data_IF_331145688221
#
_entry.id   IF_331145688221
#
_cell.length_a   1.000
_cell.length_b   1.000
_cell.length_c   1.000
_cell.angle_alpha   90.00
_cell.angle_beta   90.00
_cell.angle_gamma   90.00
#
_symmetry.space_group_name_H-M   'P 1'
#
loop_
_entity.id
_entity.type
_entity.pdbx_description
1 polymer ?
#
# COMPACT_ATOMS: atom_id res chain seq x y z
N UNK A 1 -31.11 -0.54 10.39
CA UNK A 1 -31.18 0.89 11.10
C UNK A 1 -32.15 0.87 12.16
N UNK A 2 -33.57 0.78 12.13
CA UNK A 2 -34.39 0.75 12.55
C UNK A 2 -34.13 0.02 13.98
N UNK A 3 -34.03 -0.92 13.97
CA UNK A 3 -33.58 -1.72 15.44
C UNK A 3 -33.05 -1.42 15.92
N UNK A 4 -31.61 -0.65 15.74
CA UNK A 4 -30.49 0.12 16.26
C UNK A 4 -30.65 1.20 16.49
N UNK A 5 -31.52 2.21 15.89
CA UNK A 5 -31.79 3.21 16.00
C UNK A 5 -32.93 3.35 17.54
N UNK A 6 -33.82 2.25 17.11
CA UNK A 6 -34.79 2.12 19.02
C UNK A 6 -34.30 1.64 19.78
N UNK A 7 -33.19 0.51 19.59
CA UNK A 7 -32.38 0.18 21.14
C UNK A 7 -31.44 1.09 21.19
N UNK A 8 -30.90 1.77 20.76
CA UNK A 8 -29.92 3.02 21.37
C UNK A 8 -30.48 4.00 21.78
N UNK A 9 -31.86 4.41 21.04
CA UNK A 9 -32.64 5.57 21.93
C UNK A 9 -33.09 5.02 23.38
N UNK A 10 -33.73 4.04 23.55
CA UNK A 10 -34.27 3.17 24.84
C UNK A 10 -33.05 3.60 25.75
N UNK A 11 -31.41 3.10 25.41
CA UNK A 11 -30.54 2.87 26.13
C UNK A 11 -30.31 4.27 26.84
N UNK A 12 -30.21 5.06 25.93
CA UNK A 12 -30.11 6.54 26.20
C UNK A 12 -31.12 7.40 26.92
N UNK A 13 -32.39 6.98 26.83
CA UNK A 13 -33.39 7.68 27.28
C UNK A 13 -33.28 8.04 29.20
N UNK A 14 -33.11 6.79 29.61
CA UNK A 14 -33.45 6.61 31.68
C UNK A 14 -31.73 7.67 31.58
N UNK A 15 -30.84 8.29 30.75
CA UNK A 15 -29.95 8.96 31.36
C UNK A 15 -30.07 10.00 30.96
N UNK A 16 -31.33 10.74 30.08
CA UNK A 16 -31.63 12.10 29.67
C UNK A 16 -33.27 12.13 30.15
N UNK A 17 -33.67 11.02 30.60
CA UNK A 17 -35.47 11.38 31.16
C UNK A 17 -35.64 12.65 31.66
N UNK A 18 -33.87 12.99 33.02
CA UNK A 18 -34.86 13.96 34.02
C UNK A 18 -34.75 15.88 33.36
N UNK A 19 -33.97 15.71 31.82
CA UNK A 19 -34.23 16.52 31.11
C UNK A 19 -35.70 17.08 30.33
N UNK A 20 -37.08 16.22 30.41
CA UNK A 20 -37.91 16.11 29.85
C UNK A 20 -39.36 15.90 31.35
N UNK A 21 -40.29 17.06 31.25
CA UNK A 21 -41.07 16.78 32.31
C UNK A 21 -42.20 15.98 31.64
N UNK A 22 -42.60 14.43 31.84
CA UNK A 22 -43.20 13.67 31.43
C UNK A 22 -45.15 14.91 31.61
N UNK A 23 -45.73 15.76 32.54
CA UNK A 23 -46.76 16.44 32.38
C UNK A 23 -46.72 17.22 32.25
N UNK A 24 -45.63 17.65 31.53
CA UNK A 24 -45.77 18.77 29.96
C UNK A 24 -46.78 18.54 28.55
N UNK A 25 -47.40 19.14 28.47
CA UNK A 25 -47.46 18.92 26.92
C UNK A 25 -47.16 19.51 25.56
N UNK A 26 -46.68 19.66 24.40
CA UNK A 26 -45.82 20.56 23.98
C UNK A 26 -46.79 20.34 22.80
N UNK A 27 -47.86 21.00 22.09
CA UNK A 27 -48.36 20.55 20.97
C UNK A 27 -49.69 19.95 20.61
N UNK A 28 -49.71 19.47 21.88
CA UNK A 28 -50.93 18.37 22.15
C UNK A 28 -50.21 16.83 22.30
N UNK A 29 -48.77 16.47 22.55
CA UNK A 29 -47.85 15.65 22.69
C UNK A 29 -47.66 15.71 24.08
N UNK A 30 -47.49 14.73 24.88
CA UNK A 30 -46.17 14.34 25.87
C UNK A 30 -45.13 14.88 25.50
N UNK A 31 -44.52 15.72 26.61
CA UNK A 31 -42.80 16.02 26.06
C UNK A 31 -41.77 14.86 26.21
N UNK A 32 -42.49 13.24 26.68
CA UNK A 32 -42.03 11.93 26.61
C UNK A 32 -41.20 11.51 24.84
N UNK A 33 -42.25 11.92 24.36
CA UNK A 33 -42.24 11.35 22.79
C UNK A 33 -41.01 12.53 22.12
N UNK A 34 -41.21 13.61 22.36
CA UNK A 34 -40.43 14.96 21.85
C UNK A 34 -39.09 13.95 22.37
N UNK A 35 -38.45 13.98 23.45
CA UNK A 35 -37.30 13.39 24.01
C UNK A 35 -36.82 12.01 23.43
N UNK A 36 -37.96 11.25 22.95
CA UNK A 36 -37.39 10.35 22.45
C UNK A 36 -37.61 10.39 20.78
N UNK A 37 -38.40 10.76 20.46
CA UNK A 37 -38.06 11.81 18.93
C UNK A 37 -36.28 12.51 18.97
N UNK A 38 -35.88 13.50 19.55
CA UNK A 38 -34.63 14.09 19.41
C UNK A 38 -33.36 12.84 19.69
N UNK A 39 -33.78 11.86 20.77
CA UNK A 39 -32.62 10.88 20.66
C UNK A 39 -32.50 10.58 19.39
N UNK A 40 -33.73 9.67 18.89
CA UNK A 40 -33.45 9.10 17.68
C UNK A 40 -33.14 9.62 16.00
N UNK A 41 -33.56 10.96 16.33
CA UNK A 41 -33.03 11.50 15.11
C UNK A 41 -31.50 12.25 15.53
N UNK A 42 -31.21 12.50 16.56
CA UNK A 42 -29.43 12.60 17.11
C UNK A 42 -28.58 11.33 16.90
N UNK A 43 -29.14 10.03 17.45
CA UNK A 43 -27.99 8.72 16.71
C UNK A 43 -28.22 8.50 14.96
N UNK A 44 -29.49 9.13 14.48
CA UNK A 44 -29.83 8.37 13.23
C UNK A 44 -28.71 9.81 12.25
N UNK A 45 -28.43 10.78 12.52
CA UNK A 45 -27.47 12.21 12.11
C UNK A 45 -26.32 11.61 12.41
N UNK A 46 -25.99 11.09 13.78
CA UNK A 46 -24.22 10.49 14.29
C UNK A 46 -24.09 9.51 13.17
N UNK A 47 -24.57 8.46 13.15
CA UNK A 47 -24.10 7.34 12.54
C UNK A 47 -24.17 7.64 11.15
N UNK A 48 -25.32 8.09 10.27
CA UNK A 48 -25.11 8.74 9.48
C UNK A 48 -23.68 9.63 9.03
N UNK A 49 -23.45 10.73 9.79
CA UNK A 49 -22.40 11.23 9.51
C UNK A 49 -21.29 10.46 9.78
N UNK A 50 -20.73 9.77 10.81
CA UNK A 50 -19.93 8.86 10.44
C UNK A 50 -19.81 7.97 9.53
N UNK A 51 -20.69 7.24 8.96
CA UNK A 51 -20.51 6.73 7.69
C UNK A 51 -20.41 7.29 6.12
N UNK A 52 -20.61 8.58 6.60
CA UNK A 52 -20.17 9.54 5.14
C UNK A 52 -18.48 10.05 5.24
N UNK A 53 -18.32 10.58 6.64
CA UNK A 53 -16.90 11.01 7.04
C UNK A 53 -16.31 9.19 6.36
N UNK A 54 -16.40 8.62 6.96
CA UNK A 54 -15.52 7.33 6.51
C UNK A 54 -15.90 7.01 5.12
N UNK A 55 -16.68 6.97 4.26
CA UNK A 55 -16.70 6.34 2.98
C UNK A 55 -16.16 7.82 2.52
N UNK A 56 -16.02 8.92 2.46
CA UNK A 56 -14.97 10.17 2.18
C UNK A 56 -14.06 10.02 2.07
N UNK A 57 -12.96 9.94 3.52
CA UNK A 57 -11.94 9.48 3.86
C UNK A 57 -11.16 8.10 2.94
N UNK A 58 -12.10 7.19 3.34
CA UNK A 58 -11.52 5.87 2.55
C UNK A 58 -12.06 5.60 1.03
N UNK A 59 -12.65 6.82 0.76
CA UNK A 59 -12.58 6.89 -1.26
C UNK A 59 -11.07 6.86 -1.41
N UNK A 60 -10.47 8.44 -0.75
CA UNK A 60 -9.58 8.87 -1.19
C UNK A 60 -8.15 7.83 -0.32
N UNK A 61 -7.93 7.38 0.01
CA UNK A 61 -7.35 6.01 0.86
C UNK A 61 -7.23 4.64 -0.16
N UNK A 62 -8.45 4.49 -1.17
CA UNK A 62 -8.38 3.89 -2.47
C UNK A 62 -7.90 4.60 -3.30
N UNK A 63 -8.23 5.40 -3.70
CA UNK A 63 -7.81 6.26 -4.67
C UNK A 63 -6.14 6.44 -4.24
N UNK A 64 -5.39 6.22 -3.87
CA UNK A 64 -4.19 6.70 -3.28
C UNK A 64 -3.47 5.46 -3.62
N UNK A 65 -3.75 3.71 -2.85
CA UNK A 65 -3.49 3.03 -3.23
C UNK A 65 -3.71 2.45 -4.76
N UNK A 66 -4.38 2.61 -5.17
CA UNK A 66 -4.54 2.56 -7.24
C UNK A 66 -3.38 3.08 -7.29
N UNK A 67 -3.18 4.67 -6.80
CA UNK A 67 -2.41 5.01 -7.92
C UNK A 67 -0.60 4.86 -7.33
N UNK A 68 -0.85 4.05 -5.79
CA UNK A 68 0.33 3.65 -5.53
C UNK A 68 0.85 2.10 -6.23
N UNK A 69 0.11 1.53 -6.65
CA UNK A 69 -0.06 0.03 -7.60
C UNK A 69 -0.07 0.50 -8.75
N UNK A 70 -0.44 1.50 -9.74
CA UNK A 70 -0.61 1.50 -11.35
C UNK A 70 0.68 2.51 -11.10
N UNK A 71 1.45 3.15 -10.34
CA UNK A 71 2.62 4.09 -10.47
C UNK A 71 3.77 3.46 -9.74
N UNK A 72 3.53 2.06 -9.64
CA UNK A 72 4.86 1.38 -8.68
C UNK A 72 5.54 0.38 -9.97
N UNK A 73 6.83 1.41 -9.93
CA UNK A 73 7.76 0.79 -11.11
C UNK A 73 7.92 -0.58 -11.25
N UNK A 74 7.74 -0.88 -9.61
CA UNK A 74 8.31 -2.75 -9.93
C UNK A 74 7.13 -3.56 -10.22
N UNK A 75 5.71 -3.16 -10.57
CA UNK A 75 4.86 -3.73 -11.11
C UNK A 75 4.58 -3.64 -12.80
N UNK A 76 5.58 -2.94 -13.57
CA UNK A 76 5.61 -2.75 -15.24
C UNK A 76 6.79 -2.74 -15.68
N UNK A 77 7.69 -2.08 -15.25
CA UNK A 77 9.03 -2.02 -15.97
C UNK A 77 10.30 -2.24 -15.47
N UNK A 78 10.38 -1.80 -13.80
CA UNK A 78 11.64 -2.20 -13.18
C UNK A 78 11.28 -3.28 -12.53
N UNK A 79 12.97 -3.94 -12.69
CA UNK A 79 12.79 -5.67 -11.53
C UNK A 79 13.21 -4.98 -10.23
N UNK A 80 12.55 -5.35 -9.27
CA UNK A 80 13.06 -5.94 -7.93
C UNK A 80 14.26 -6.51 -7.90
N UNK A 81 15.20 -6.20 -6.89
CA UNK A 81 16.41 -6.57 -6.81
C UNK A 81 16.56 -8.35 -6.91
N UNK A 82 15.55 -9.10 -6.73
CA UNK A 82 15.53 -10.92 -6.26
C UNK A 82 15.49 -10.92 -7.92
N UNK A 83 14.58 -10.26 -8.39
CA UNK A 83 14.14 -10.99 -10.11
C UNK A 83 15.47 -10.30 -10.76
N UNK A 84 15.77 -9.53 -10.37
CA UNK A 84 17.23 -9.31 -11.49
C UNK A 84 18.05 -10.12 -11.21
N UNK A 85 18.66 -10.40 -10.01
CA UNK A 85 19.19 -12.01 -9.64
C UNK A 85 18.65 -13.17 -10.23
N UNK A 86 17.48 -13.54 -10.52
CA UNK A 86 16.74 -14.87 -10.86
C UNK A 86 17.42 -14.81 -12.63
N UNK A 87 16.81 -13.77 -13.32
CA UNK A 87 16.28 -13.03 -14.72
C UNK A 87 18.01 -13.20 -15.05
N UNK A 88 19.12 -12.66 -14.13
CA UNK A 88 20.34 -12.57 -15.03
C UNK A 88 20.92 -14.10 -15.22
N UNK A 89 20.71 -14.88 -13.77
CA UNK A 89 21.16 -16.08 -14.12
C UNK A 89 20.46 -17.57 -14.45
N UNK A 90 18.71 -16.88 -15.29
CA UNK A 90 18.11 -17.83 -16.43
C UNK A 90 18.93 -16.63 -17.74
N UNK A 91 19.19 -15.92 -17.73
CA UNK A 91 19.48 -15.24 -19.09
C UNK A 91 20.78 -16.10 -19.21
N UNK A 92 21.88 -16.35 -18.36
CA UNK A 92 23.27 -16.62 -18.67
C UNK A 92 23.00 -18.24 -19.11
N UNK A 93 22.41 -19.06 -18.15
CA UNK A 93 22.23 -20.05 -18.57
C UNK A 93 21.10 -20.75 -20.09
N UNK A 94 20.18 -19.68 -20.51
CA UNK A 94 19.77 -19.18 -21.82
C UNK A 94 21.04 -18.76 -22.77
N UNK A 95 21.72 -18.45 -22.75
CA UNK A 95 22.60 -17.66 -23.68
C UNK A 95 23.88 -18.78 -23.79
N UNK A 96 24.02 -19.83 -22.73
CA UNK A 96 25.04 -20.60 -22.90
C UNK A 96 24.45 -22.02 -23.34
N UNK A 97 23.22 -21.87 -23.36
CA UNK A 97 22.37 -23.20 -24.49
C UNK A 97 21.80 -23.02 -25.82
N UNK A 98 22.14 -21.86 -26.03
CA UNK A 98 21.58 -20.87 -27.01
C UNK A 98 21.85 -21.76 -28.68
N UNK A 99 23.22 -22.54 -28.62
CA UNK A 99 23.94 -23.31 -29.32
C UNK A 99 23.89 -22.67 -30.97
N UNK A 100 24.47 -21.16 -30.78
CA UNK A 100 24.46 -20.00 -31.81
C UNK A 100 23.29 -19.64 -32.30
N UNK A 101 22.22 -20.11 -32.19
CA UNK A 101 20.91 -19.32 -32.33
C UNK A 101 20.93 -17.78 -32.02
N UNK A 102 20.91 -17.26 -33.30
CA UNK A 102 20.67 -15.62 -33.94
C UNK A 102 19.72 -14.75 -32.79
N UNK A 103 18.37 -15.60 -32.53
CA UNK A 103 17.37 -14.78 -31.91
C UNK A 103 17.21 -15.16 -30.63
N UNK A 104 17.99 -15.80 -30.08
CA UNK A 104 18.11 -16.30 -28.80
C UNK A 104 19.74 -15.15 -27.84
N UNK A 105 20.51 -15.46 -28.92
CA UNK A 105 21.36 -14.41 -28.28
C UNK A 105 20.91 -12.97 -28.28
N UNK A 106 20.19 -12.84 -29.70
CA UNK A 106 19.72 -11.31 -29.45
C UNK A 106 18.54 -10.70 -28.41
N UNK A 107 17.78 -11.80 -28.07
CA UNK A 107 17.38 -11.73 -26.84
C UNK A 107 17.58 -11.41 -25.81
N UNK A 108 18.93 -12.47 -25.70
CA UNK A 108 19.54 -12.15 -24.12
C UNK A 108 20.91 -10.96 -24.33
N UNK A 109 20.91 -10.27 -25.19
CA UNK A 109 21.95 -9.05 -24.79
C UNK A 109 20.60 -8.00 -24.75
N UNK A 110 19.52 -8.22 -25.31
CA UNK A 110 18.30 -7.05 -24.86
C UNK A 110 18.35 -7.14 -23.67
N UNK A 111 17.83 -8.87 -22.51
CA UNK A 111 17.54 -8.69 -21.21
C UNK A 111 19.24 -8.27 -20.61
N UNK A 112 20.19 -8.37 -21.04
CA UNK A 112 21.32 -7.94 -20.51
C UNK A 112 21.58 -6.20 -20.51
N UNK A 113 21.23 -5.97 -21.07
CA UNK A 113 20.79 -4.10 -21.27
C UNK A 113 19.67 -3.44 -20.19
N UNK A 114 18.73 -4.77 -20.10
CA UNK A 114 17.41 -4.28 -18.94
C UNK A 114 17.97 -4.23 -17.87
N UNK A 115 19.01 -5.68 -17.56
CA UNK A 115 19.68 -5.82 -16.27
C UNK A 115 20.56 -4.39 -16.01
N UNK A 116 21.12 -4.39 -16.93
CA UNK A 116 22.12 -3.24 -16.45
C UNK A 116 21.27 -2.26 -16.23
N UNK A 117 20.48 -1.15 -16.65
CA UNK A 117 19.94 -0.53 -16.03
C UNK A 117 18.81 -0.51 -15.01
N UNK A 118 18.81 -2.24 -14.80
CA UNK A 118 18.01 -2.11 -13.31
C UNK A 118 18.99 -1.69 -12.20
N UNK A 119 20.45 -2.75 -12.61
CA UNK A 119 21.64 -2.43 -11.08
C UNK A 119 22.10 -1.47 -11.00
N UNK A 120 21.24 -0.35 -12.14
CA UNK A 120 21.95 1.55 -11.75
C UNK A 120 20.64 1.98 -10.83
N UNK A 121 19.59 1.28 -10.58
CA UNK A 121 18.50 2.08 -9.63
C UNK A 121 19.26 1.89 -8.40
N UNK A 122 18.34 2.88 -7.24
CA UNK A 122 18.93 3.10 -6.15
C UNK A 122 18.19 1.87 -5.37
N UNK A 123 17.25 1.63 -5.70
CA UNK A 123 16.37 0.28 -5.21
C UNK A 123 17.68 -1.02 -5.20
N UNK A 124 18.70 -0.98 -6.20
CA UNK A 124 19.76 -2.22 -6.42
C UNK A 124 20.80 -1.75 -5.16
N UNK A 125 21.03 -0.47 -5.20
CA UNK A 125 21.94 0.00 -4.45
C UNK A 125 21.36 -0.32 -2.91
N UNK A 126 20.22 0.11 -2.60
CA UNK A 126 19.92 -0.69 -1.12
C UNK A 126 19.74 -1.83 -0.48
N UNK A 127 19.39 -2.75 -1.68
CA UNK A 127 19.38 -4.08 -1.68
C UNK A 127 20.85 -4.67 -1.34
N UNK A 128 21.94 -4.50 -2.45
CA UNK A 128 22.88 -4.83 -2.34
C UNK A 128 23.34 -4.79 -1.04
N UNK A 129 23.51 -3.39 -0.63
CA UNK A 129 23.96 -2.92 1.09
C UNK A 129 23.17 -3.63 1.78
N UNK A 130 21.89 -3.93 2.23
CA UNK A 130 21.28 -4.88 3.11
C UNK A 130 21.88 -6.10 2.82
N UNK A 131 22.16 -6.32 1.73
CA UNK A 131 22.91 -8.19 1.91
C UNK A 131 24.33 -7.95 2.18
N UNK A 132 24.64 -6.92 1.76
CA UNK A 132 26.54 -6.60 2.47
C UNK A 132 26.44 -6.65 4.00
N UNK A 133 25.64 -6.00 4.20
CA UNK A 133 25.77 -5.46 5.61
C UNK A 133 25.02 -6.69 6.92
N UNK A 134 24.24 -8.08 5.97
CA UNK A 134 23.40 -8.58 6.53
C UNK A 134 24.12 -10.25 6.42
N UNK A 135 25.05 -10.57 5.60
CA UNK A 135 25.51 -11.42 5.12
C UNK A 135 26.88 -11.29 5.66
N UNK A 136 27.54 -12.56 5.81
CA UNK A 136 29.48 -12.64 6.39
C UNK A 136 30.10 -12.11 5.45
N UNK A 137 29.79 -12.31 4.11
CA UNK A 137 30.46 -11.80 2.98
C UNK A 137 29.81 -11.23 2.13
N UNK A 138 30.31 -9.80 1.77
CA UNK A 138 29.75 -9.02 0.71
C UNK A 138 29.31 -9.86 -0.86
N UNK A 139 28.32 -9.48 -1.36
CA UNK A 139 27.85 -9.79 -2.32
C UNK A 139 29.01 -9.92 -3.52
N UNK A 140 29.23 -11.10 -4.26
CA UNK A 140 30.33 -11.12 -5.09
C UNK A 140 29.75 -10.20 -6.49
N UNK A 141 30.91 -10.05 -7.14
CA UNK A 141 30.68 -9.41 -8.29
C UNK A 141 29.96 -10.25 -9.58
N UNK A 142 28.16 -10.17 -9.80
CA UNK A 142 27.57 -11.22 -10.44
C UNK A 142 27.98 -11.33 -12.07
N UNK A 143 28.40 -12.26 -12.16
CA UNK A 143 29.16 -12.55 -13.53
C UNK A 143 28.02 -12.02 -14.88
N UNK A 144 26.67 -12.54 -14.66
CA UNK A 144 25.30 -11.45 -15.38
C UNK A 144 25.26 -10.45 -15.36
N UNK A 145 25.76 -9.22 -14.83
CA UNK A 145 26.07 -7.55 -14.39
C UNK A 145 27.03 -7.82 -15.30
N UNK A 146 27.80 -6.07 -15.40
CA UNK A 146 28.34 -5.38 -16.44
C UNK A 146 29.97 -5.41 -15.51
N UNK A 147 30.88 -5.26 -15.50
CA UNK A 147 31.87 -5.39 -14.99
C UNK A 147 32.14 -4.11 -13.89
N UNK A 148 31.89 -4.43 -12.67
CA UNK A 148 31.79 -2.96 -11.90
C UNK A 148 30.70 -2.49 -11.19
N UNK A 149 29.77 -3.18 -11.79
CA UNK A 149 27.83 -2.91 -11.59
C UNK A 149 27.77 -2.76 -10.10
N UNK A 150 28.39 -4.20 -9.20
CA UNK A 150 28.04 -4.06 -7.83
C UNK A 150 29.22 -2.91 -7.41
N UNK A 151 30.35 -2.60 -7.64
CA UNK A 151 31.05 -1.38 -6.73
C UNK A 151 30.28 -0.48 -7.25
N UNK A 152 30.06 0.15 -8.18
CA UNK A 152 29.08 0.97 -8.49
C UNK A 152 28.23 1.35 -7.79
N UNK A 153 27.27 -0.03 -6.73
CA UNK A 153 25.78 0.24 -6.57
C UNK A 153 26.46 0.16 -5.03
N UNK A 154 27.63 0.10 -4.57
CA UNK A 154 28.08 0.12 -3.32
C UNK A 154 28.19 1.56 -3.22
N UNK A 155 29.24 2.43 -3.97
CA UNK A 155 29.56 4.05 -3.86
C UNK A 155 28.09 4.73 -4.00
N UNK A 156 27.13 4.21 -4.59
CA UNK A 156 25.76 5.00 -4.31
C UNK A 156 25.32 4.76 -3.22
N UNK A 157 25.14 3.45 -2.69
CA UNK A 157 24.94 2.82 -1.29
C UNK A 157 25.05 3.76 -0.38
N UNK A 158 26.05 4.64 -0.27
CA UNK A 158 26.96 5.11 0.64
C UNK A 158 26.69 6.67 0.77
N UNK A 159 26.30 6.96 -0.62
CA UNK A 159 25.53 8.41 -0.45
C UNK A 159 24.13 8.50 0.27
N UNK A 160 24.01 7.30 0.28
CA UNK A 160 22.02 7.58 0.47
C UNK A 160 21.58 7.86 1.58
N UNK A 161 23.11 7.51 2.96
CA UNK A 161 22.94 8.71 4.12
C UNK A 161 23.62 9.82 4.23
N UNK A 162 23.76 10.58 3.67
CA UNK A 162 24.10 12.37 3.40
C UNK A 162 22.81 12.63 3.12
#
# INVERSE_FOLDING_TARGET
MVFWCTTLTLLIWPYVSWRFDAKQETLGVAMTYWGLGSIAFGVLISVLSIGYIYDQFLALWKEQRTVDTERNPFGTYALIPANVVIIGMMNRVLRDNANGDEKVIATCDWVDEWLKWCSSQEIWARSQRFWDDTFPKPVPDLFFLPDGAVEAARSVGKNLDD
#
